data_IF_724596957646
#
_entry.id   IF_724596957646
#
_cell.length_a   1.000
_cell.length_b   1.000
_cell.length_c   1.000
_cell.angle_alpha   90.00
_cell.angle_beta   90.00
_cell.angle_gamma   90.00
#
_symmetry.space_group_name_H-M   'P 1'
#
loop_
_entity.id
_entity.type
_entity.pdbx_description
1 polymer ?
#
# COMPACT_ATOMS: atom_id res chain seq x y z
N UNK A 1 -22.16 57.45 -47.79
CA UNK A 1 -21.51 58.31 -46.84
C UNK A 1 -21.83 59.34 -45.77
N UNK A 2 -21.87 58.99 -44.74
CA UNK A 2 -21.65 59.95 -43.88
C UNK A 2 -21.11 58.90 -42.37
N UNK A 3 -20.10 59.19 -42.05
CA UNK A 3 -19.34 58.60 -40.57
C UNK A 3 -19.97 59.11 -39.41
N UNK A 4 -19.94 58.02 -38.17
CA UNK A 4 -20.30 58.62 -36.70
C UNK A 4 -19.54 57.49 -36.19
N UNK A 5 -18.31 57.99 -35.15
CA UNK A 5 -17.58 57.88 -34.73
C UNK A 5 -18.29 57.70 -33.21
N UNK A 6 -18.40 56.22 -32.38
CA UNK A 6 -18.55 56.45 -31.22
C UNK A 6 -17.92 55.75 -30.13
N UNK A 7 -16.60 56.44 -29.68
CA UNK A 7 -16.04 55.92 -28.59
C UNK A 7 -16.68 55.51 -27.30
N UNK A 8 -16.83 54.78 -27.31
CA UNK A 8 -17.15 53.77 -25.70
C UNK A 8 -15.93 53.39 -25.18
N UNK A 9 -16.32 54.25 -23.93
CA UNK A 9 -15.05 53.79 -22.56
C UNK A 9 -14.83 52.67 -22.08
N UNK A 10 -14.11 51.88 -22.55
CA UNK A 10 -13.48 50.49 -21.63
C UNK A 10 -13.31 51.55 -19.93
N UNK A 11 -13.57 51.18 -18.95
CA UNK A 11 -13.60 50.81 -17.78
C UNK A 11 -13.20 49.92 -17.53
N UNK A 12 -11.49 49.77 -17.34
CA UNK A 12 -10.42 48.76 -17.03
C UNK A 12 -10.56 48.74 -15.10
N UNK A 13 -11.68 47.66 -14.58
CA UNK A 13 -11.18 47.86 -12.99
C UNK A 13 -10.10 46.83 -12.74
N UNK A 14 -8.79 48.22 -12.64
CA UNK A 14 -7.62 47.39 -12.15
C UNK A 14 -8.33 46.62 -10.64
N UNK A 15 -8.24 45.59 -10.21
CA UNK A 15 -7.55 44.91 -9.31
C UNK A 15 -6.92 44.57 -8.71
N UNK A 16 -6.43 45.66 -7.93
CA UNK A 16 -5.21 45.40 -7.37
C UNK A 16 -5.27 45.35 -6.01
N UNK A 17 -5.27 43.81 -5.55
CA UNK A 17 -5.68 43.29 -4.43
C UNK A 17 -4.52 41.77 -4.30
N UNK A 18 -3.59 42.65 -3.65
CA UNK A 18 -1.99 41.86 -3.38
C UNK A 18 -2.63 40.91 -2.77
N UNK A 19 -2.91 39.46 -2.97
CA UNK A 19 -3.25 38.63 -2.66
C UNK A 19 -2.15 37.84 -1.28
N UNK A 20 -1.66 38.78 -0.42
CA UNK A 20 -0.43 37.94 0.26
C UNK A 20 -0.61 36.45 1.10
N UNK A 21 -0.28 35.95 0.52
CA UNK A 21 -0.54 34.26 0.47
C UNK A 21 -0.82 34.39 2.16
N UNK A 22 -1.68 34.12 2.74
CA UNK A 22 -1.64 34.22 4.60
C UNK A 22 -0.63 32.49 5.08
N UNK A 23 0.32 32.67 5.51
CA UNK A 23 1.13 31.65 5.82
C UNK A 23 0.47 31.77 6.99
N UNK A 24 0.42 30.07 6.61
CA UNK A 24 -0.77 28.65 7.58
C UNK A 24 0.27 28.63 9.09
N UNK A 25 -0.24 27.96 9.88
CA UNK A 25 0.19 27.94 11.09
C UNK A 25 0.36 26.84 11.16
N UNK A 26 0.85 26.27 11.81
CA UNK A 26 1.71 24.52 12.89
C UNK A 26 0.17 23.66 12.66
N UNK A 27 -0.81 23.68 13.03
CA UNK A 27 -1.98 22.79 12.92
C UNK A 27 -2.62 22.97 11.78
N UNK A 28 -2.60 23.88 10.88
CA UNK A 28 -3.23 24.26 9.18
C UNK A 28 -2.40 23.42 8.23
N UNK A 29 -1.22 23.63 8.40
CA UNK A 29 0.28 22.65 7.81
C UNK A 29 -0.33 21.35 7.82
N UNK A 30 -0.53 20.75 9.52
CA UNK A 30 -0.57 19.35 9.37
C UNK A 30 -1.75 19.30 8.91
N UNK A 31 -2.94 19.85 9.12
CA UNK A 31 -4.33 19.49 8.30
C UNK A 31 -4.38 19.59 6.66
N UNK A 32 -3.41 20.49 6.60
CA UNK A 32 -3.35 20.56 4.44
C UNK A 32 -2.65 19.02 3.90
N UNK A 33 -1.42 18.62 5.02
CA UNK A 33 -0.74 17.89 4.68
C UNK A 33 -1.79 16.56 4.35
N UNK A 34 -2.30 16.30 5.56
CA UNK A 34 -3.39 14.92 6.23
C UNK A 34 -4.21 14.53 4.72
N UNK A 35 -5.13 15.81 4.63
CA UNK A 35 -6.25 15.60 3.68
C UNK A 35 -5.82 15.31 2.08
N UNK A 36 -4.24 16.11 1.46
CA UNK A 36 -3.71 15.56 0.44
C UNK A 36 -3.40 14.43 0.49
N UNK A 37 -2.49 13.88 1.55
CA UNK A 37 -1.78 12.50 1.39
C UNK A 37 -3.11 11.18 1.21
N UNK A 38 -4.00 11.75 1.92
CA UNK A 38 -5.54 11.07 2.04
C UNK A 38 -5.97 11.00 0.03
N UNK A 39 -5.85 12.30 -0.06
CA UNK A 39 -6.80 12.93 -1.32
C UNK A 39 -5.70 11.86 -2.25
N UNK A 40 -4.03 11.79 -2.43
CA UNK A 40 -3.59 11.58 -3.22
C UNK A 40 -3.57 9.76 -3.28
N UNK A 41 -3.45 9.00 -2.11
CA UNK A 41 -2.98 7.72 -1.90
C UNK A 41 -4.14 7.07 -1.22
N UNK A 42 -5.57 7.54 -1.12
CA UNK A 42 -6.38 6.21 -0.26
C UNK A 42 -7.37 5.72 -1.55
N UNK A 43 -6.66 4.97 -1.93
CA UNK A 43 -7.78 3.87 -3.02
C UNK A 43 -8.75 3.88 -2.84
N UNK A 44 -10.32 4.04 -1.85
CA UNK A 44 -10.72 3.46 -1.47
C UNK A 44 -11.95 4.51 -1.37
N UNK A 45 -12.04 5.74 -1.50
CA UNK A 45 -12.84 6.85 -1.38
C UNK A 45 -14.43 6.47 -1.88
N UNK A 46 -14.08 6.05 -3.62
CA UNK A 46 -15.43 5.70 -4.26
C UNK A 46 -16.15 4.55 -3.60
N UNK A 47 -15.51 3.12 -3.33
CA UNK A 47 -16.22 2.19 -2.65
C UNK A 47 -16.69 2.65 -0.84
N UNK A 48 -16.07 3.26 -0.68
CA UNK A 48 -16.51 3.94 0.79
C UNK A 48 -17.31 5.01 0.35
N UNK A 49 -18.29 5.10 -0.53
CA UNK A 49 -19.04 6.39 -0.75
C UNK A 49 -18.47 7.37 -0.16
N UNK A 50 -17.36 8.05 0.13
CA UNK A 50 -17.19 9.25 0.70
C UNK A 50 -16.49 10.17 -0.34
N UNK A 51 -17.36 11.53 -0.29
CA UNK A 51 -16.59 12.26 -1.25
C UNK A 51 -15.24 12.93 -0.26
N UNK A 52 -13.95 13.03 -0.43
CA UNK A 52 -13.35 13.48 0.22
C UNK A 52 -12.93 14.31 0.57
N UNK A 53 -13.46 15.62 -0.91
CA UNK A 53 -13.47 16.87 -0.59
C UNK A 53 -14.60 17.70 0.41
N UNK A 54 -15.45 16.67 0.83
CA UNK A 54 -16.91 16.83 1.38
C UNK A 54 -16.28 17.15 2.90
N UNK A 55 -15.04 16.09 3.37
CA UNK A 55 -14.37 16.00 4.36
C UNK A 55 -13.61 17.45 4.62
N UNK A 56 -13.11 18.11 3.78
CA UNK A 56 -11.77 18.83 3.53
C UNK A 56 -13.12 20.17 4.07
N UNK A 57 -13.87 20.78 3.38
CA UNK A 57 -14.61 21.68 3.53
C UNK A 57 -15.06 22.00 5.04
N UNK A 58 -15.73 20.61 5.28
CA UNK A 58 -16.27 20.24 6.53
C UNK A 58 -15.14 20.61 7.98
N UNK A 59 -14.00 20.21 7.83
CA UNK A 59 -12.78 20.33 9.06
C UNK A 59 -12.03 21.15 8.83
N UNK A 60 -11.89 21.62 7.31
CA UNK A 60 -10.66 23.06 7.56
C UNK A 60 -11.06 24.19 7.88
N UNK A 61 -12.29 24.42 8.01
CA UNK A 61 -13.54 25.88 9.36
C UNK A 61 -12.62 25.72 10.44
N UNK A 62 -12.58 24.61 11.44
CA UNK A 62 -12.19 24.21 12.55
C UNK A 62 -11.08 24.62 13.20
N UNK A 63 -10.12 24.45 11.83
CA UNK A 63 -8.23 24.59 12.35
C UNK A 63 -8.15 26.08 11.81
N UNK A 64 -7.32 26.14 13.01
CA UNK A 64 -6.54 28.20 13.12
C UNK A 64 -5.40 27.49 13.76
N UNK A 65 -4.87 28.88 13.85
CA UNK A 65 -3.42 28.75 14.71
C UNK A 65 -3.55 28.52 16.12
N UNK A 66 -4.94 28.44 16.98
CA UNK A 66 -5.11 28.58 18.30
C UNK A 66 -5.24 26.95 18.57
N UNK A 67 -5.36 26.25 17.48
CA UNK A 67 -6.04 24.63 17.48
C UNK A 67 -4.78 24.17 18.86
N UNK A 68 -5.46 23.36 19.45
CA UNK A 68 -4.01 22.72 19.95
C UNK A 68 -3.78 21.19 19.44
N UNK A 69 -2.65 20.34 19.81
CA UNK A 69 -2.71 19.63 18.93
C UNK A 69 -3.59 18.07 19.43
N UNK A 70 -4.31 18.16 21.03
CA UNK A 70 -5.66 17.21 21.03
C UNK A 70 -6.40 17.31 19.52
N UNK A 71 -6.55 18.75 19.90
CA UNK A 71 -7.93 18.73 19.23
C UNK A 71 -7.84 18.94 17.78
N UNK A 72 -6.71 18.93 17.38
CA UNK A 72 -6.47 18.47 15.89
C UNK A 72 -6.04 16.89 15.52
N UNK A 73 -5.81 16.06 16.40
CA UNK A 73 -5.95 14.90 16.62
C UNK A 73 -7.12 14.11 16.53
N UNK A 74 -8.15 14.78 16.93
CA UNK A 74 -10.08 14.24 17.34
C UNK A 74 -10.03 14.97 16.31
N UNK A 75 -10.08 16.24 15.68
CA UNK A 75 -10.30 16.33 13.96
C UNK A 75 -10.26 15.50 13.15
N UNK A 76 -9.08 14.90 13.07
CA UNK A 76 -8.39 14.33 12.47
C UNK A 76 -8.85 12.95 12.11
N UNK A 77 -9.24 12.56 13.31
CA UNK A 77 -9.79 10.90 14.04
C UNK A 77 -11.25 11.35 12.91
N UNK A 78 -11.89 11.74 13.65
CA UNK A 78 -12.69 12.03 12.90
C UNK A 78 -13.54 11.86 11.55
N UNK A 79 -12.64 12.69 10.79
CA UNK A 79 -12.39 13.23 9.44
C UNK A 79 -12.54 12.11 8.70
N UNK A 80 -11.37 10.91 9.51
CA UNK A 80 -11.03 9.62 8.50
C UNK A 80 -12.39 8.72 9.03
N UNK A 81 -13.16 8.77 10.11
CA UNK A 81 -14.24 8.00 10.70
C UNK A 81 -15.07 7.58 9.34
N UNK A 82 -15.52 8.02 8.42
CA UNK A 82 -16.67 7.93 7.36
C UNK A 82 -16.02 6.67 6.67
N UNK A 83 -14.94 6.42 6.44
CA UNK A 83 -14.04 5.61 5.79
C UNK A 83 -14.36 4.51 5.90
N UNK A 84 -14.58 3.94 7.27
CA UNK A 84 -14.96 2.70 8.20
C UNK A 84 -13.66 1.75 7.97
N UNK A 85 -12.85 2.38 7.73
CA UNK A 85 -11.47 1.22 6.96
C UNK A 85 -10.90 0.98 8.52
N UNK A 86 -10.80 -0.36 8.79
CA UNK A 86 -10.08 -1.08 10.06
C UNK A 86 -8.29 -0.66 9.71
N UNK A 87 -8.30 -0.53 8.25
CA UNK A 87 -6.74 -0.27 7.75
C UNK A 87 -6.11 0.58 8.27
N UNK A 88 -6.84 1.94 8.40
CA UNK A 88 -6.87 3.16 9.00
C UNK A 88 -6.93 3.98 10.11
N UNK A 89 -5.67 3.79 10.86
CA UNK A 89 -5.57 4.13 12.42
C UNK A 89 -4.94 5.78 12.06
N UNK A 90 -5.24 6.36 13.08
CA UNK A 90 -4.78 7.89 13.39
C UNK A 90 -4.19 7.68 15.01
N UNK A 91 -3.10 7.57 14.86
CA UNK A 91 -2.56 6.93 16.44
C UNK A 91 -1.22 8.51 16.62
N UNK A 92 -0.93 8.38 17.74
CA UNK A 92 -0.39 10.18 17.92
C UNK A 92 1.41 9.26 18.24
N UNK A 93 1.49 7.82 18.67
CA UNK A 93 2.68 7.21 18.90
C UNK A 93 3.61 6.58 17.44
N UNK A 94 2.05 6.13 16.92
CA UNK A 94 2.41 5.21 15.90
C UNK A 94 1.96 3.38 15.96
N UNK A 95 1.90 2.96 17.60
CA UNK A 95 1.96 2.04 17.37
C UNK A 95 0.53 2.00 18.16
N UNK A 96 -0.74 1.22 16.96
CA UNK A 96 -1.41 1.11 16.88
C UNK A 96 -2.14 0.21 15.55
N UNK A 97 -2.06 -1.50 16.06
CA UNK A 97 -2.50 -1.96 14.41
C UNK A 97 -3.60 -1.99 13.83
N UNK A 98 -3.46 -2.38 12.67
CA UNK A 98 -5.09 -2.36 12.03
C UNK A 98 -6.45 -3.09 12.78
N UNK A 99 -7.39 -2.60 12.94
CA UNK A 99 -8.51 -3.07 13.68
C UNK A 99 -9.33 -3.85 12.77
N UNK A 100 -10.45 -4.45 13.46
CA UNK A 100 -11.24 -5.39 12.64
C UNK A 100 -12.63 -4.63 13.22
N UNK A 101 -12.28 -3.18 13.75
CA UNK A 101 -13.53 -2.91 14.57
C UNK A 101 -15.32 -2.77 13.75
N UNK A 102 -14.61 -2.44 12.92
CA UNK A 102 -16.08 -2.82 11.35
C UNK A 102 -16.14 -4.03 11.20
N UNK A 103 -15.73 -4.99 11.40
CA UNK A 103 -16.61 -6.66 10.85
C UNK A 103 -17.49 -7.13 11.95
N UNK A 104 -18.46 -8.11 11.07
CA UNK A 104 -19.48 -8.47 11.50
C UNK A 104 -18.51 -9.33 12.99
N UNK A 105 -17.23 -10.31 12.66
CA UNK A 105 -16.55 -11.30 13.59
C UNK A 105 -16.71 -9.71 15.19
N UNK A 106 -15.62 -8.72 15.06
CA UNK A 106 -15.64 -8.17 16.32
C UNK A 106 -17.19 -7.59 16.94
N UNK A 107 -18.27 -7.54 15.99
CA UNK A 107 -19.46 -7.09 16.48
C UNK A 107 -20.16 -8.36 17.21
N UNK A 108 -19.59 -9.74 17.17
CA UNK A 108 -19.90 -10.62 17.66
C UNK A 108 -19.12 -11.06 18.61
N UNK A 109 -18.03 -10.82 18.51
CA UNK A 109 -16.79 -11.34 19.47
C UNK A 109 -15.75 -9.73 20.07
N UNK A 110 -16.82 -8.65 20.72
CA UNK A 110 -16.05 -7.23 20.66
C UNK A 110 -14.85 -7.35 21.60
N UNK A 111 -14.70 -8.01 22.44
CA UNK A 111 -13.08 -8.14 23.72
C UNK A 111 -12.51 -9.40 23.42
N UNK A 112 -11.51 -9.33 23.71
CA UNK A 112 -10.34 -10.34 23.66
C UNK A 112 -10.81 -11.72 24.45
N UNK A 113 -11.91 -11.36 25.69
CA UNK A 113 -12.33 -12.29 26.63
C UNK A 113 -13.55 -13.33 25.34
N UNK A 114 -13.99 -12.40 25.31
CA UNK A 114 -14.95 -13.54 24.02
C UNK A 114 -14.30 -14.10 22.60
N UNK A 115 -13.27 -13.86 22.41
CA UNK A 115 -12.79 -14.32 21.42
C UNK A 115 -11.91 -15.32 22.24
N UNK A 116 -11.13 -15.33 23.45
CA UNK A 116 -10.46 -16.41 24.03
C UNK A 116 -11.81 -17.53 23.87
N UNK A 117 -12.78 -17.20 24.96
CA UNK A 117 -14.02 -18.14 25.16
C UNK A 117 -14.18 -18.85 24.04
N UNK A 118 -14.38 -18.35 22.32
CA UNK A 118 -14.93 -18.87 21.82
C UNK A 118 -13.82 -20.12 21.19
N UNK A 119 -12.43 -19.52 21.34
CA UNK A 119 -11.21 -20.46 21.23
C UNK A 119 -11.70 -22.00 22.54
N UNK A 120 -11.77 -21.73 23.16
CA UNK A 120 -11.56 -22.63 24.26
C UNK A 120 -13.09 -23.91 24.36
N UNK A 121 -13.90 -22.78 23.54
CA UNK A 121 -15.28 -24.17 22.79
C UNK A 121 -14.34 -24.88 21.40
N UNK A 122 -14.48 -24.37 20.83
CA UNK A 122 -13.76 -24.86 19.44
C UNK A 122 -12.43 -25.87 20.15
N UNK A 123 -11.58 -25.98 21.12
CA UNK A 123 -10.83 -26.62 21.61
C UNK A 123 -11.43 -27.77 22.02
N UNK A 124 -12.26 -27.64 22.87
CA UNK A 124 -13.03 -28.76 23.82
C UNK A 124 -13.98 -29.37 23.09
N UNK A 125 -14.48 -28.88 22.09
CA UNK A 125 -15.55 -29.62 20.93
C UNK A 125 -14.74 -30.72 20.03
N UNK A 126 -12.94 -30.13 19.74
CA UNK A 126 -12.65 -31.24 19.14
C UNK A 126 -11.83 -32.20 20.13
N UNK A 127 -11.46 -32.19 21.29
CA UNK A 127 -11.52 -32.80 22.11
C UNK A 127 -12.49 -34.03 22.25
N UNK A 128 -13.49 -33.26 22.34
CA UNK A 128 -14.74 -34.41 22.88
C UNK A 128 -14.97 -35.10 21.54
N UNK A 129 -14.55 -34.95 19.95
CA UNK A 129 -14.44 -35.40 18.64
C UNK A 129 -13.48 -36.71 18.50
N UNK A 130 -12.75 -36.48 19.47
CA UNK A 130 -11.09 -37.49 19.52
C UNK A 130 -10.25 -36.85 19.25
N UNK A 131 -10.16 -35.51 19.20
CA UNK A 131 -8.92 -34.99 18.60
C UNK A 131 -7.96 -35.09 20.08
N UNK A 132 -6.68 -34.94 20.11
CA UNK A 132 -5.61 -34.73 21.19
C UNK A 132 -5.66 -33.23 21.43
N UNK A 133 -4.73 -32.97 22.71
CA UNK A 133 -4.43 -31.70 23.12
C UNK A 133 -3.83 -30.51 21.46
N UNK A 134 -4.14 -29.55 21.86
CA UNK A 134 -3.65 -28.40 20.50
C UNK A 134 -2.70 -27.86 20.88
N UNK A 135 -1.24 -28.06 20.20
CA UNK A 135 -0.21 -28.04 20.31
C UNK A 135 -0.50 -26.60 19.27
N UNK A 136 0.14 -25.70 19.99
CA UNK A 136 0.34 -24.35 19.74
C UNK A 136 1.69 -23.79 19.48
N UNK A 137 1.97 -23.30 18.34
CA UNK A 137 3.40 -22.56 17.75
C UNK A 137 4.14 -21.59 18.91
N UNK A 138 5.73 -21.92 18.66
CA UNK A 138 5.96 -21.06 19.49
C UNK A 138 6.55 -19.99 19.00
N UNK A 139 5.18 -18.56 18.72
CA UNK A 139 4.90 -17.56 17.69
C UNK A 139 5.21 -16.22 18.81
N UNK A 140 5.60 -16.46 20.26
CA UNK A 140 5.40 -15.76 21.53
C UNK A 140 4.33 -14.99 21.36
N UNK A 141 4.23 -13.58 21.10
CA UNK A 141 3.07 -12.16 21.15
C UNK A 141 2.28 -12.54 20.04
N UNK A 142 2.27 -13.31 18.90
CA UNK A 142 1.63 -13.37 17.89
C UNK A 142 0.46 -14.42 17.56
N UNK A 143 0.55 -15.58 18.36
CA UNK A 143 -0.15 -16.67 18.54
C UNK A 143 -0.66 -17.36 17.34
N UNK A 144 -0.34 -17.49 16.54
CA UNK A 144 -0.10 -17.80 14.88
C UNK A 144 -1.27 -19.36 14.54
N UNK A 145 -1.59 -19.74 15.39
CA UNK A 145 -2.21 -20.70 15.52
C UNK A 145 -1.65 -22.25 16.30
N UNK A 146 -1.49 -23.57 15.77
CA UNK A 146 -0.92 -25.05 15.86
C UNK A 146 -1.71 -25.59 15.21
N UNK A 147 -1.79 -26.99 15.45
CA UNK A 147 -2.33 -27.96 15.20
C UNK A 147 -2.50 -29.11 16.00
N UNK A 148 -3.52 -30.29 16.11
CA UNK A 148 -3.81 -31.32 16.57
C UNK A 148 -4.38 -32.64 15.37
N UNK A 149 -4.24 -33.91 16.41
CA UNK A 149 -4.70 -35.14 15.71
C UNK A 149 -5.45 -35.85 16.36
N UNK A 150 -6.14 -36.57 15.22
CA UNK A 150 -7.21 -37.55 15.66
C UNK A 150 -6.58 -38.66 14.93
N UNK A 151 -7.31 -40.06 14.74
CA UNK A 151 -7.19 -41.12 14.63
C UNK A 151 -7.36 -40.95 13.05
N UNK A 152 -7.98 -40.27 12.20
CA UNK A 152 -7.75 -39.87 10.78
C UNK A 152 -7.47 -38.36 10.28
N UNK A 153 -7.23 -37.96 11.13
CA UNK A 153 -7.31 -36.11 10.50
C UNK A 153 -6.02 -35.95 11.66
N UNK A 154 -5.03 -34.83 10.86
CA UNK A 154 -4.75 -33.75 11.21
C UNK A 154 -4.99 -32.72 10.90
N UNK A 155 -5.40 -31.81 12.02
CA UNK A 155 -5.65 -30.25 11.71
C UNK A 155 -4.92 -29.15 12.53
N UNK A 156 -4.34 -28.12 11.25
CA UNK A 156 -3.16 -27.42 11.15
C UNK A 156 -4.23 -25.92 10.87
N UNK A 157 -4.43 -25.44 12.24
CA UNK A 157 -4.77 -23.76 12.30
C UNK A 157 -3.81 -22.54 12.01
N UNK A 158 -3.68 -22.06 11.18
CA UNK A 158 -3.21 -20.67 11.08
C UNK A 158 -3.82 -19.54 10.73
N UNK A 159 -3.35 -18.75 12.08
CA UNK A 159 -4.03 -17.91 12.26
C UNK A 159 -3.30 -16.36 11.80
N UNK A 160 -1.93 -16.45 11.56
CA UNK A 160 -1.68 -15.56 10.83
C UNK A 160 0.06 -15.86 10.48
N UNK A 161 0.82 -14.94 9.83
CA UNK A 161 1.93 -15.14 9.45
C UNK A 161 2.92 -14.36 10.29
N UNK A 162 2.62 -13.57 11.02
CA UNK A 162 3.82 -12.50 11.95
C UNK A 162 4.61 -13.21 12.91
N UNK A 163 5.98 -12.75 13.20
CA UNK A 163 6.76 -12.75 14.04
C UNK A 163 7.20 -14.14 14.60
N UNK A 164 7.51 -14.96 14.11
CA UNK A 164 8.25 -16.29 13.83
C UNK A 164 8.94 -16.73 12.69
N UNK A 165 10.19 -16.83 12.92
CA UNK A 165 11.44 -16.85 11.67
C UNK A 165 10.74 -18.53 10.82
N UNK A 166 11.21 -18.25 9.74
CA UNK A 166 10.40 -19.48 8.67
C UNK A 166 11.02 -20.75 9.51
N UNK A 167 12.26 -20.70 9.28
CA UNK A 167 13.52 -21.59 10.26
C UNK A 167 12.73 -22.70 11.22
N UNK A 168 12.07 -21.51 12.12
CA UNK A 168 11.79 -22.10 13.29
C UNK A 168 10.07 -22.31 13.07
N UNK A 169 9.59 -21.67 11.91
CA UNK A 169 7.71 -22.10 11.38
C UNK A 169 7.53 -23.56 11.00
N UNK A 170 9.28 -24.03 9.73
CA UNK A 170 9.60 -25.22 9.15
C UNK A 170 9.88 -25.92 10.23
N UNK A 171 10.53 -25.73 11.53
CA UNK A 171 11.08 -27.05 12.34
C UNK A 171 9.39 -27.31 13.12
N UNK A 172 8.47 -26.75 13.19
CA UNK A 172 7.53 -27.03 13.90
C UNK A 172 6.04 -28.02 12.98
N UNK A 173 6.21 -27.95 11.69
CA UNK A 173 5.73 -28.25 10.72
C UNK A 173 6.11 -29.65 10.13
N UNK A 174 7.73 -29.83 10.65
CA UNK A 174 8.12 -31.30 10.28
C UNK A 174 7.81 -31.94 11.17
N UNK A 175 8.39 -31.57 12.88
CA UNK A 175 7.65 -32.32 13.85
C UNK A 175 6.04 -32.27 13.74
N UNK A 176 5.08 -31.84 13.28
CA UNK A 176 3.42 -31.95 13.14
C UNK A 176 3.78 -33.35 12.03
N UNK A 177 4.56 -32.99 11.04
CA UNK A 177 4.78 -34.63 9.90
C UNK A 177 5.40 -36.09 10.66
N UNK A 178 6.18 -35.36 11.46
CA UNK A 178 6.87 -36.90 11.85
C UNK A 178 5.95 -37.72 12.53
N UNK A 179 5.42 -36.99 13.39
CA UNK A 179 4.64 -37.64 14.72
C UNK A 179 2.95 -38.22 13.61
N UNK A 180 2.71 -37.94 12.70
CA UNK A 180 1.99 -38.59 11.78
C UNK A 180 2.25 -39.45 10.60
N UNK A 181 3.27 -39.54 10.43
CA UNK A 181 4.23 -40.35 9.59
C UNK A 181 4.35 -42.14 9.27
N UNK A 182 3.79 -42.38 10.87
CA UNK A 182 3.40 -43.70 10.45
C UNK A 182 1.68 -43.92 10.17
N UNK A 183 0.84 -43.19 9.70
CA UNK A 183 -0.73 -43.07 10.01
C UNK A 183 -0.78 -42.23 8.60
N UNK A 184 -2.01 -43.72 7.99
CA UNK A 184 -2.43 -42.68 6.86
C UNK A 184 -3.75 -41.82 7.49
N UNK A 185 -3.08 -40.42 7.69
CA UNK A 185 -4.08 -39.26 7.58
C UNK A 185 -4.55 -38.39 6.98
N UNK A 186 -5.76 -37.77 7.17
CA UNK A 186 -6.02 -36.78 6.06
C UNK A 186 -5.61 -34.91 6.72
N UNK A 187 -4.90 -34.45 6.20
CA UNK A 187 -4.13 -33.15 6.37
C UNK A 187 -5.27 -31.84 6.53
N UNK A 188 -6.01 -31.44 7.20
CA UNK A 188 -7.16 -30.03 7.22
C UNK A 188 -6.14 -29.21 7.47
N UNK A 189 -5.77 -28.10 6.88
CA UNK A 189 -5.59 -26.85 7.36
C UNK A 189 -6.63 -26.06 6.85
N UNK A 190 -7.14 -25.82 8.41
CA UNK A 190 -7.81 -25.08 8.70
C UNK A 190 -6.95 -23.49 8.57
N UNK A 191 -6.70 -23.11 7.35
CA UNK A 191 -6.70 -21.48 7.39
C UNK A 191 -7.36 -20.53 8.00
N UNK A 192 -8.40 -20.86 8.27
CA UNK A 192 -9.23 -19.94 9.39
C UNK A 192 -8.42 -18.51 9.41
N UNK A 193 -8.46 -17.61 8.62
CA UNK A 193 -7.90 -16.05 8.92
C UNK A 193 -9.18 -15.49 9.71
N UNK A 194 -8.81 -15.76 10.56
CA UNK A 194 -9.54 -14.15 11.39
C UNK A 194 -9.41 -12.93 10.95
N UNK A 195 -8.33 -12.80 9.69
CA UNK A 195 -7.52 -12.29 8.78
C UNK A 195 -7.55 -12.19 7.46
N UNK A 196 -8.30 -13.24 6.55
CA UNK A 196 -8.72 -13.13 5.22
C UNK A 196 -8.21 -14.47 4.54
N UNK A 197 -8.89 -15.58 4.32
CA UNK A 197 -8.73 -16.73 3.56
C UNK A 197 -9.90 -17.04 2.84
N UNK A 198 -10.62 -16.07 3.00
CA UNK A 198 -12.54 -15.58 2.38
C UNK A 198 -12.20 -14.46 1.07
N UNK A 199 -10.90 -14.37 0.79
CA UNK A 199 -10.23 -13.26 -0.09
C UNK A 199 -11.25 -13.20 -1.18
N UNK A 200 -10.77 -14.44 -2.19
CA UNK A 200 -11.45 -14.64 -3.16
C UNK A 200 -13.00 -15.30 -2.99
N UNK A 201 -13.99 -14.69 -3.55
CA UNK A 201 -15.43 -14.91 -3.51
C UNK A 201 -15.52 -15.61 -4.48
N UNK A 202 -15.34 -15.94 -5.89
CA UNK A 202 -15.10 -16.45 -7.22
C UNK A 202 -14.26 -17.16 -8.21
N UNK A 203 -13.94 -16.84 -9.39
CA UNK A 203 -13.56 -17.39 -10.63
C UNK A 203 -11.89 -16.89 -10.38
N UNK A 204 -11.01 -17.69 -9.68
CA UNK A 204 -9.43 -17.06 -9.46
C UNK A 204 -8.66 -17.38 -11.11
N UNK A 205 -7.23 -16.77 -10.74
CA UNK A 205 -6.77 -17.20 -12.45
C UNK A 205 -4.90 -17.09 -11.69
N UNK A 206 -4.08 -17.64 -12.43
CA UNK A 206 -2.86 -17.55 -12.30
C UNK A 206 -2.41 -17.08 -13.69
N UNK A 207 -1.21 -16.20 -13.73
CA UNK A 207 -0.66 -15.69 -14.84
C UNK A 207 0.27 -16.37 -14.91
N UNK A 208 0.95 -16.99 -16.25
CA UNK A 208 2.36 -17.22 -16.40
C UNK A 208 2.78 -16.40 -18.05
N UNK A 209 4.20 -16.73 -18.19
CA UNK A 209 4.57 -16.16 -19.43
C UNK A 209 5.60 -17.10 -19.28
N UNK A 210 6.11 -17.24 -20.85
CA UNK A 210 6.67 -18.49 -21.37
C UNK A 210 8.74 -17.96 -20.69
N UNK A 211 9.16 -18.93 -20.26
CA UNK A 211 10.57 -18.69 -19.69
C UNK A 211 10.34 -18.65 -18.35
N UNK A 212 9.20 -18.47 -17.39
CA UNK A 212 9.17 -17.91 -16.16
C UNK A 212 9.29 -19.73 -15.56
N UNK A 213 10.06 -20.01 -14.60
CA UNK A 213 9.52 -21.45 -14.07
C UNK A 213 8.33 -21.26 -12.60
N UNK A 214 8.30 -20.24 -12.55
CA UNK A 214 6.72 -19.95 -11.93
C UNK A 214 5.85 -19.12 -12.06
N UNK A 215 4.34 -19.04 -11.54
CA UNK A 215 3.65 -17.80 -12.14
C UNK A 215 4.21 -16.56 -11.71
N UNK A 216 3.61 -15.29 -12.84
CA UNK A 216 4.23 -13.96 -12.38
C UNK A 216 3.21 -13.27 -11.65
N UNK A 217 2.34 -13.77 -11.36
CA UNK A 217 1.26 -13.41 -10.77
C UNK A 217 -0.25 -14.25 -10.60
N UNK A 218 -1.42 -13.55 -9.92
CA UNK A 218 -2.36 -14.38 -9.74
C UNK A 218 -3.61 -13.30 -9.36
N UNK A 219 -4.80 -13.52 -9.01
CA UNK A 219 -5.81 -12.95 -8.94
C UNK A 219 -6.70 -13.51 -8.78
N UNK A 220 -8.16 -12.81 -8.78
CA UNK A 220 -9.74 -13.61 -8.78
C UNK A 220 -10.58 -12.92 -8.36
N UNK A 221 -12.00 -13.33 -8.50
CA UNK A 221 -13.20 -12.12 -7.72
C UNK A 221 -12.63 -12.45 -6.20
N UNK A 222 -13.00 -11.49 -5.50
CA UNK A 222 -13.06 -10.81 -4.08
C UNK A 222 -14.14 -10.68 -3.37
N UNK A 223 -14.91 -10.75 -2.65
CA UNK A 223 -16.21 -9.91 -1.76
C UNK A 223 -15.97 -9.04 -0.83
N UNK A 224 -15.98 -7.67 -1.46
CA UNK A 224 -15.39 -6.28 -0.50
C UNK A 224 -16.79 -6.28 0.31
N UNK A 225 -17.02 -6.69 1.76
CA UNK A 225 -17.74 -6.32 2.54
C UNK A 225 -18.11 -4.86 2.56
N UNK A 226 -19.37 -4.46 2.15
CA UNK A 226 -19.93 -2.92 2.35
C UNK A 226 -20.56 -2.90 3.94
N UNK A 227 -21.16 -1.07 4.31
CA UNK A 227 -21.41 -0.93 5.31
C UNK A 227 -23.07 -1.20 5.27
N UNK A 228 -23.44 -2.14 4.23
CA UNK A 228 -25.10 -2.67 4.65
C UNK A 228 -24.90 -3.86 3.48
N UNK A 229 -25.83 -5.07 3.51
CA UNK A 229 -25.78 -5.83 2.50
C UNK A 229 -26.22 -5.34 1.27
N UNK A 230 -26.97 -4.23 1.18
CA UNK A 230 -26.82 -3.51 -0.30
C UNK A 230 -25.49 -3.18 -1.03
N UNK A 231 -24.67 -2.57 -0.17
CA UNK A 231 -23.39 -2.36 -0.28
C UNK A 231 -22.36 -3.46 -0.25
N UNK A 232 -22.55 -4.21 -0.41
CA UNK A 232 -21.35 -5.38 -0.84
C UNK A 232 -21.28 -5.34 -2.21
N UNK A 233 -20.37 -5.53 -2.42
CA UNK A 233 -19.22 -5.59 -3.85
C UNK A 233 -18.84 -6.66 -4.26
N UNK A 234 -18.86 -7.50 -5.35
CA UNK A 234 -17.67 -8.20 -5.79
C UNK A 234 -16.71 -7.25 -6.42
N UNK A 235 -15.26 -7.65 -6.06
CA UNK A 235 -14.25 -7.14 -7.05
C UNK A 235 -13.62 -7.99 -7.83
N UNK A 236 -12.52 -7.55 -8.47
CA UNK A 236 -11.44 -8.74 -9.15
C UNK A 236 -10.36 -7.64 -9.35
N UNK A 237 -9.49 -8.29 -8.35
CA UNK A 237 -8.02 -8.04 -8.70
C UNK A 237 -7.07 -9.11 -8.77
N UNK A 238 -5.96 -8.42 -8.90
CA UNK A 238 -4.74 -9.43 -9.06
C UNK A 238 -2.98 -8.91 -8.43
N UNK A 239 -2.56 -9.73 -7.74
CA UNK A 239 -0.70 -9.30 -7.37
C UNK A 239 0.16 -9.80 -8.45
N UNK A 240 1.21 -9.08 -8.83
CA UNK A 240 1.84 -9.29 -9.70
C UNK A 240 3.56 -9.29 -8.78
N UNK A 241 4.34 -10.87 -9.15
CA UNK A 241 5.37 -10.72 -8.50
C UNK A 241 6.87 -9.86 -9.27
N UNK A 242 7.24 -9.27 -8.63
CA UNK A 242 7.82 -8.33 -9.47
C UNK A 242 9.27 -9.08 -9.67
N UNK A 243 9.53 -9.26 -8.46
CA UNK A 243 10.83 -10.03 -8.81
C UNK A 243 11.01 -11.07 -9.56
N UNK A 244 10.13 -12.11 -9.81
CA UNK A 244 9.93 -12.85 -11.05
C UNK A 244 9.76 -12.28 -12.10
N UNK A 245 9.33 -11.20 -12.39
CA UNK A 245 9.53 -10.26 -13.66
C UNK A 245 10.74 -9.58 -14.08
N UNK A 246 11.40 -9.77 -12.97
CA UNK A 246 12.73 -8.94 -13.01
C UNK A 246 13.48 -10.39 -13.41
N UNK A 247 13.37 -11.26 -12.98
CA UNK A 247 14.74 -12.54 -13.83
C UNK A 247 14.32 -12.76 -15.05
N UNK A 248 12.91 -12.55 -15.85
CA UNK A 248 12.85 -12.25 -17.03
C UNK A 248 12.99 -11.32 -18.37
N UNK A 249 13.30 -9.88 -17.33
CA UNK A 249 13.42 -8.65 -18.31
C UNK A 249 14.65 -8.92 -18.86
N UNK A 250 15.07 -8.74 -20.02
CA UNK A 250 16.25 -8.38 -20.50
C UNK A 250 17.29 -7.49 -19.43
N UNK A 251 18.46 -8.16 -19.91
CA UNK A 251 19.75 -7.23 -18.97
C UNK A 251 19.55 -6.19 -19.52
N UNK A 252 19.23 -4.69 -18.84
CA UNK A 252 19.12 -3.80 -19.55
C UNK A 252 20.76 -3.06 -20.48
N UNK A 253 20.55 -2.73 -21.90
CA UNK A 253 21.51 -2.75 -22.03
C UNK A 253 21.91 -1.36 -21.67
N UNK A 254 23.08 -1.02 -21.17
CA UNK A 254 23.61 0.11 -20.86
C UNK A 254 23.89 0.96 -21.59
N UNK A 255 22.65 2.07 -21.67
CA UNK A 255 22.97 2.97 -22.80
C UNK A 255 23.80 3.81 -22.94
N UNK A 256 23.83 4.40 -24.29
CA UNK A 256 25.04 5.63 -24.41
C UNK A 256 25.38 7.09 -23.47
N UNK A 257 25.80 7.02 -22.69
CA UNK A 257 25.50 8.56 -21.70
C UNK A 257 26.21 9.85 -22.42
N UNK A 258 25.61 10.76 -22.29
CA UNK A 258 26.17 12.13 -22.90
C UNK A 258 26.01 13.22 -21.60
N UNK A 259 27.07 13.65 -21.15
CA UNK A 259 26.95 15.18 -20.71
C UNK A 259 27.21 16.17 -21.17
N UNK A 260 25.97 17.06 -21.07
CA UNK A 260 25.96 18.38 -21.94
C UNK A 260 26.44 19.18 -21.00
N UNK A 261 27.69 19.82 -21.29
CA UNK A 261 28.20 20.60 -20.65
C UNK A 261 28.14 22.53 -20.78
N UNK A 262 27.24 22.66 -22.23
CA UNK A 262 26.78 23.80 -22.24
C UNK A 262 26.03 24.53 -21.83
N UNK A 263 25.00 23.96 -20.79
CA UNK A 263 23.92 23.64 -20.12
C UNK A 263 22.71 23.49 -21.02
N UNK A 264 21.05 23.95 -21.30
CA UNK A 264 20.04 23.22 -21.69
C UNK A 264 20.58 23.80 -23.45
N UNK A 265 19.94 22.77 -24.19
CA UNK A 265 20.54 22.87 -25.40
C UNK A 265 19.60 21.79 -26.03
N UNK A 266 19.54 22.00 -27.48
CA UNK A 266 18.57 20.77 -28.41
C UNK A 266 19.62 19.96 -28.46
N UNK A 267 18.76 18.30 -27.84
CA UNK A 267 20.12 17.19 -27.97
C UNK A 267 19.29 16.02 -29.06
N UNK A 268 18.21 16.82 -29.35
CA UNK A 268 17.43 15.80 -30.51
C UNK A 268 17.96 14.51 -31.35
N UNK A 269 19.19 15.29 -31.68
CA UNK A 269 20.22 14.66 -33.11
C UNK A 269 21.41 13.55 -32.15
N UNK A 270 21.35 13.50 -30.80
CA UNK A 270 22.23 12.70 -29.78
C UNK A 270 21.43 11.78 -29.38
N UNK A 271 20.46 12.30 -29.07
CA UNK A 271 18.70 11.06 -29.06
C UNK A 271 18.42 10.04 -30.03
N UNK A 272 18.65 10.20 -31.01
CA UNK A 272 18.56 9.72 -32.30
C UNK A 272 19.52 8.89 -32.47
N UNK A 273 21.04 9.11 -31.92
CA UNK A 273 21.89 8.29 -32.24
C UNK A 273 21.67 7.43 -30.84
N UNK A 274 21.15 7.08 -29.67
CA UNK A 274 20.58 6.29 -28.92
C UNK A 274 21.53 6.81 -27.53
N UNK A 275 21.94 8.56 -27.68
CA UNK A 275 22.38 8.83 -25.90
C UNK A 275 21.52 8.70 -25.18
N UNK A 276 21.57 9.20 -24.10
CA UNK A 276 20.71 9.61 -22.60
C UNK A 276 21.74 10.74 -22.66
N UNK A 277 20.55 11.94 -22.60
CA UNK A 277 21.56 13.27 -22.64
C UNK A 277 21.49 13.63 -20.75
N UNK A 278 22.28 13.96 -20.00
CA UNK A 278 22.54 14.35 -18.69
C UNK A 278 23.16 16.09 -18.90
N UNK A 279 22.50 16.57 -18.37
CA UNK A 279 22.85 18.07 -18.59
C UNK A 279 23.47 18.37 -17.08
N UNK A 280 25.18 18.96 -16.87
CA UNK A 280 25.26 19.62 -16.11
C UNK A 280 24.63 20.69 -15.22
N UNK A 281 24.60 20.17 -14.02
CA UNK A 281 24.15 21.48 -12.87
C UNK A 281 24.96 22.00 -12.32
N UNK A 282 25.38 23.24 -12.87
CA UNK A 282 26.30 23.98 -12.08
C UNK A 282 27.64 24.09 -11.84
N UNK A 283 28.48 24.62 -11.67
CA UNK A 283 29.97 24.34 -11.77
C UNK A 283 30.29 23.18 -10.61
N UNK A 284 30.66 22.35 -11.36
CA UNK A 284 31.51 20.86 -10.81
C UNK A 284 32.39 20.83 -11.42
N UNK A 285 33.77 21.14 -10.76
CA UNK A 285 34.89 20.43 -11.34
C UNK A 285 35.86 20.60 -12.60
N UNK A 286 36.23 19.60 -13.33
CA UNK A 286 36.04 19.32 -14.83
C UNK A 286 35.21 18.66 -15.13
N UNK A 287 35.08 19.10 -16.41
CA UNK A 287 33.78 18.45 -17.36
C UNK A 287 34.00 16.97 -17.56
N UNK A 288 35.33 16.60 -17.45
CA UNK A 288 35.80 15.04 -17.56
C UNK A 288 35.64 14.30 -16.46
N UNK A 289 35.63 14.66 -15.33
CA UNK A 289 35.36 14.01 -13.82
C UNK A 289 33.62 14.00 -13.55
N UNK A 290 32.83 14.91 -13.94
CA UNK A 290 31.92 14.84 -13.80
C UNK A 290 30.94 14.05 -14.96
N UNK A 291 31.10 14.06 -15.89
CA UNK A 291 31.03 13.20 -16.94
C UNK A 291 31.38 11.47 -16.40
N UNK A 292 32.69 11.23 -15.52
CA UNK A 292 32.57 9.72 -15.47
C UNK A 292 32.16 9.59 -14.22
N UNK A 293 31.72 10.56 -13.09
CA UNK A 293 30.57 10.21 -12.32
C UNK A 293 29.58 10.02 -11.98
N UNK A 294 28.74 10.66 -13.32
CA UNK A 294 27.22 10.25 -14.32
C UNK A 294 27.27 8.82 -14.86
N UNK A 295 28.53 8.47 -15.27
CA UNK A 295 28.90 7.29 -15.76
C UNK A 295 28.15 7.63 -17.27
N UNK A 296 29.10 8.46 -17.90
CA UNK A 296 28.77 9.36 -18.96
C UNK A 296 29.73 8.80 -19.95
N UNK A 297 30.39 8.55 -21.02
CA UNK A 297 31.18 7.69 -22.01
C UNK A 297 31.68 9.05 -23.09
N UNK A 298 30.54 9.89 -22.61
CA UNK A 298 31.13 11.06 -23.83
C UNK A 298 30.63 12.91 -23.62
N UNK A 299 31.42 13.20 -23.66
CA UNK A 299 30.54 15.28 -23.52
C UNK A 299 30.68 15.87 -24.35
N UNK A 300 29.49 16.76 -24.58
CA UNK A 300 29.00 17.16 -25.22
C UNK A 300 29.07 18.75 -25.14
N UNK A 301 30.14 19.44 -25.92
CA UNK A 301 30.73 20.69 -25.41
C UNK A 301 30.81 22.01 -26.49
N UNK A 302 30.48 23.01 -27.00
CA UNK A 302 30.81 23.70 -27.80
C UNK A 302 30.37 23.61 -29.14
N UNK A 303 28.84 22.46 -29.33
CA UNK A 303 28.58 21.91 -30.21
C UNK A 303 29.06 20.44 -31.01
N UNK A 304 30.44 20.07 -29.94
CA UNK A 304 30.97 19.03 -30.72
C UNK A 304 31.18 17.91 -29.29
N UNK A 305 30.51 16.90 -29.83
CA UNK A 305 30.80 14.99 -29.38
C UNK A 305 32.36 14.85 -28.74
N UNK A 306 32.83 14.69 -27.79
CA UNK A 306 34.22 14.02 -27.50
C UNK A 306 33.78 12.98 -26.65
N UNK A 307 34.42 11.59 -27.28
CA UNK A 307 34.73 10.79 -26.14
C UNK A 307 36.16 10.81 -24.87
N UNK A 308 35.10 9.96 -23.75
CA UNK A 308 35.70 10.01 -22.31
C UNK A 308 37.11 9.17 -22.65
#
# INVERSE_FOLDING_TARGET
MKLFLMLGFSILYIFSGSAQSKKLSKPEKVFESFWKTFNENYAHFETRNVTWQKQYDKYRTQINHTTSDDELFDILSKMVEPLRDGHVVISRTGDLPASAKYSDFHARFPTKKAISELREIIIKTMQNLGFTDFVKFNSKQFQIGGFSFSENYVYLQLNGFGGLPLQEFEKQLNEMILKSSDKKLTLTVDAAESRGFAYHSGISFSMFVPGAAQEIGRGGRYRIDGSKPEFDMEATGFTVYVETLRGLLPTPVRQKRVLIADGISDVTELQKQGFVAIYALSEYGKDDEEAKRLGCGHIFKGGKLKAL
#
